data_IF_728008381003
#
_entry.id   IF_728008381003
#
_cell.length_a   1.000
_cell.length_b   1.000
_cell.length_c   1.000
_cell.angle_alpha   90.00
_cell.angle_beta   90.00
_cell.angle_gamma   90.00
#
_symmetry.space_group_name_H-M   'P 1'
#
loop_
_entity.id
_entity.type
_entity.pdbx_description
1 polymer ?
#
# COMPACT_ATOMS: atom_id res chain seq x y z
N UNK A 1 3.15 6.35 -21.99
CA UNK A 1 3.87 6.86 -23.17
C UNK A 1 3.78 6.10 -24.56
N UNK A 2 3.75 4.61 -24.34
CA UNK A 2 3.37 3.87 -25.33
C UNK A 2 1.64 3.83 -25.57
N UNK A 3 0.82 4.05 -25.16
CA UNK A 3 -0.22 4.05 -25.28
C UNK A 3 -0.67 5.62 -26.48
N UNK A 4 0.09 7.02 -26.31
CA UNK A 4 -0.16 7.45 -27.14
C UNK A 4 0.85 7.59 -28.02
N UNK A 5 1.51 7.02 -28.43
CA UNK A 5 2.62 6.28 -29.53
C UNK A 5 1.80 5.68 -30.55
N UNK A 6 0.76 4.46 -29.94
CA UNK A 6 0.01 3.59 -30.76
C UNK A 6 -1.29 4.44 -31.23
N UNK A 7 -1.94 5.50 -30.61
CA UNK A 7 -3.25 6.39 -30.90
C UNK A 7 -2.49 6.91 -32.24
N UNK A 8 -0.82 7.45 -32.31
CA UNK A 8 -0.50 8.37 -33.65
C UNK A 8 -0.16 7.36 -34.91
N UNK A 9 -0.39 6.03 -34.93
CA UNK A 9 -0.02 5.05 -35.69
C UNK A 9 -0.75 4.74 -36.44
N UNK A 10 -2.56 4.72 -35.71
CA UNK A 10 -4.06 4.80 -36.43
C UNK A 10 -4.23 3.57 -36.38
N UNK A 11 -5.42 3.50 -37.05
CA UNK A 11 -6.76 1.83 -36.92
C UNK A 11 -6.02 0.66 -37.85
N UNK A 12 -4.91 1.34 -38.57
CA UNK A 12 -4.31 0.27 -39.73
C UNK A 12 -2.99 -0.47 -38.96
N UNK A 13 -2.08 0.11 -38.37
CA UNK A 13 -1.38 -0.36 -37.41
C UNK A 13 -1.89 -1.47 -36.86
N UNK A 14 -3.09 -0.57 -35.96
CA UNK A 14 -3.33 -2.24 -34.90
C UNK A 14 -3.89 -2.62 -35.88
N UNK A 15 -4.73 -3.20 -36.47
CA UNK A 15 -5.01 -4.07 -37.33
C UNK A 15 -4.32 -5.03 -37.81
N UNK A 16 -3.13 -4.86 -38.73
CA UNK A 16 -1.72 -5.68 -38.66
C UNK A 16 -1.01 -5.89 -37.70
N UNK A 17 -1.05 -5.04 -36.33
CA UNK A 17 -0.14 -5.85 -35.15
C UNK A 17 -0.90 -7.05 -34.46
N UNK A 18 -2.36 -7.20 -34.31
CA UNK A 18 -3.44 -7.84 -33.70
C UNK A 18 -3.41 -8.82 -34.74
N UNK A 19 -3.76 -8.60 -35.91
CA UNK A 19 -3.36 -9.83 -37.00
C UNK A 19 -1.95 -10.87 -36.93
N UNK A 20 -1.01 -9.87 -36.73
CA UNK A 20 0.07 -10.78 -37.07
C UNK A 20 0.31 -11.48 -35.41
N UNK A 21 0.10 -10.87 -34.38
CA UNK A 21 0.13 -11.43 -32.91
C UNK A 21 -0.43 -12.62 -32.84
N UNK A 22 -2.10 -12.59 -33.61
CA UNK A 22 -2.98 -13.73 -33.50
C UNK A 22 -2.92 -14.99 -34.38
N UNK A 23 -2.19 -14.55 -35.37
CA UNK A 23 -1.57 -15.62 -35.98
C UNK A 23 -0.64 -16.50 -35.42
N UNK A 24 -0.17 -16.44 -34.54
CA UNK A 24 1.36 -16.90 -34.11
C UNK A 24 0.64 -18.11 -32.74
N UNK A 25 -0.73 -17.55 -32.38
CA UNK A 25 -1.02 -18.23 -31.09
C UNK A 25 -1.94 -19.41 -32.36
N UNK A 26 -1.34 -21.13 -31.46
CA UNK A 26 -1.80 -22.22 -31.99
C UNK A 26 -3.35 -22.79 -31.61
N UNK A 27 -4.24 -21.76 -31.62
CA UNK A 27 -5.54 -21.85 -31.64
C UNK A 27 -6.69 -21.38 -32.80
N UNK A 28 -7.66 -22.38 -33.13
CA UNK A 28 -8.20 -22.16 -34.33
C UNK A 28 -9.36 -20.86 -34.65
N UNK A 29 -9.59 -20.54 -33.19
CA UNK A 29 -10.56 -19.04 -33.15
C UNK A 29 -9.62 -18.21 -33.45
N UNK A 30 -7.83 -18.10 -32.74
CA UNK A 30 -7.40 -17.20 -32.78
C UNK A 30 -6.93 -16.94 -34.35
N UNK A 31 -6.58 -18.40 -35.13
CA UNK A 31 -6.19 -18.06 -36.73
C UNK A 31 -7.68 -17.53 -37.46
N UNK A 32 -8.99 -17.74 -36.93
CA UNK A 32 -10.00 -17.29 -37.31
C UNK A 32 -10.37 -15.97 -37.34
N UNK A 33 -9.66 -15.03 -36.26
CA UNK A 33 -9.76 -14.01 -35.85
C UNK A 33 -8.75 -13.26 -36.75
N UNK A 34 -7.59 -13.83 -36.89
CA UNK A 34 -6.04 -12.97 -37.89
C UNK A 34 -7.18 -12.97 -38.93
N UNK A 35 -7.67 -14.26 -39.68
CA UNK A 35 -7.67 -14.10 -41.15
C UNK A 35 -9.06 -13.28 -41.24
N UNK A 36 -9.92 -12.55 -40.13
CA UNK A 36 -10.69 -11.72 -40.32
C UNK A 36 -9.95 -9.98 -40.42
N UNK A 37 -9.30 -9.83 -39.65
CA UNK A 37 -8.11 -8.67 -39.36
C UNK A 37 -7.58 -8.36 -40.81
N UNK A 38 -7.22 -9.48 -41.90
CA UNK A 38 -6.27 -9.36 -42.52
C UNK A 38 -7.33 -8.85 -43.46
N UNK A 39 -8.48 -9.47 -43.96
CA UNK A 39 -9.68 -9.22 -44.60
C UNK A 39 -9.69 -8.00 -44.54
N UNK A 40 -9.84 -6.97 -43.25
CA UNK A 40 -10.36 -5.93 -42.89
C UNK A 40 -9.38 -4.93 -43.26
N UNK A 41 -7.66 -5.46 -43.21
CA UNK A 41 -6.41 -4.83 -43.69
C UNK A 41 -7.09 -4.63 -45.15
N UNK A 42 -6.83 -5.50 -45.98
CA UNK A 42 -6.74 -5.81 -47.80
C UNK A 42 -8.40 -4.78 -48.12
N UNK A 43 -9.13 -4.25 -47.09
CA UNK A 43 -10.33 -3.43 -48.09
C UNK A 43 -9.85 -2.08 -47.37
N UNK A 44 -9.08 -1.64 -46.39
CA UNK A 44 -8.56 -0.68 -45.88
C UNK A 44 -7.86 0.13 -47.28
N UNK A 45 -6.51 -1.18 -47.55
CA UNK A 45 -5.66 -0.76 -49.00
C UNK A 45 -6.53 -0.65 -50.18
N UNK A 46 -7.63 -1.22 -50.23
CA UNK A 46 -8.36 -1.11 -51.85
C UNK A 46 -9.34 0.14 -51.43
N UNK A 47 -9.00 0.97 -50.33
CA UNK A 47 -9.97 2.27 -50.73
C UNK A 47 -11.37 2.25 -49.94
N UNK A 48 -11.83 1.10 -49.94
CA UNK A 48 -13.63 0.70 -49.67
C UNK A 48 -13.85 1.18 -48.45
N UNK A 49 -13.08 1.23 -47.59
CA UNK A 49 -13.19 1.76 -46.17
C UNK A 49 -11.94 3.24 -46.50
N UNK A 50 -13.50 4.02 -46.36
CA UNK A 50 -12.49 5.23 -46.55
C UNK A 50 -12.14 6.20 -45.31
N UNK A 51 -10.78 6.83 -45.79
CA UNK A 51 -10.07 7.69 -45.31
C UNK A 51 -10.08 8.82 -43.93
N UNK A 52 -11.98 8.74 -44.32
CA UNK A 52 -12.73 9.92 -43.37
C UNK A 52 -13.47 9.07 -42.59
N UNK A 53 -13.51 7.53 -42.45
CA UNK A 53 -13.92 6.61 -41.65
C UNK A 53 -13.11 5.90 -40.50
N UNK A 54 -11.82 6.35 -41.08
CA UNK A 54 -10.46 5.93 -40.37
C UNK A 54 -10.43 7.27 -39.54
N UNK A 55 -10.01 8.27 -40.27
CA UNK A 55 -10.01 9.62 -39.43
C UNK A 55 -11.05 9.94 -38.06
N UNK A 56 -12.30 9.51 -38.34
CA UNK A 56 -13.17 9.55 -37.16
C UNK A 56 -13.22 8.55 -36.07
N UNK A 57 -12.66 7.41 -36.52
CA UNK A 57 -12.20 6.27 -35.48
C UNK A 57 -11.12 6.32 -34.62
N UNK A 58 -9.85 7.14 -35.21
CA UNK A 58 -8.91 7.75 -34.71
C UNK A 58 -9.12 8.46 -33.62
N UNK A 59 -10.06 10.01 -33.82
CA UNK A 59 -10.48 10.92 -32.93
C UNK A 59 -11.44 10.09 -31.98
N UNK A 60 -12.20 9.32 -32.15
CA UNK A 60 -12.90 8.08 -30.87
C UNK A 60 -11.88 7.74 -30.18
N UNK A 61 -10.59 7.06 -30.76
CA UNK A 61 -9.70 6.49 -29.96
C UNK A 61 -9.00 7.31 -29.21
N UNK A 62 -8.95 9.14 -29.58
CA UNK A 62 -8.10 9.77 -29.00
C UNK A 62 -9.04 10.45 -27.73
N UNK A 63 -10.36 10.66 -27.79
CA UNK A 63 -11.20 10.75 -27.11
C UNK A 63 -11.47 10.47 -25.92
N UNK A 64 -11.80 9.03 -26.22
CA UNK A 64 -11.68 7.33 -24.97
C UNK A 64 -10.16 7.36 -24.45
N UNK A 65 -8.99 7.55 -24.56
CA UNK A 65 -7.56 7.82 -23.98
C UNK A 65 -8.19 8.75 -23.45
N UNK A 66 -8.17 9.93 -23.80
CA UNK A 66 -8.63 11.21 -22.48
C UNK A 66 -9.51 11.32 -21.92
N UNK A 67 -10.25 10.82 -21.87
CA UNK A 67 -11.40 10.32 -20.51
C UNK A 67 -10.94 9.11 -19.57
N UNK A 68 -10.75 8.37 -20.33
CA UNK A 68 -9.83 7.38 -19.47
C UNK A 68 -8.62 7.58 -18.55
N UNK A 69 -7.85 8.47 -18.82
CA UNK A 69 -6.41 9.39 -18.18
C UNK A 69 -7.50 10.36 -17.20
N UNK A 70 -8.54 11.05 -17.71
CA UNK A 70 -9.12 12.07 -16.37
C UNK A 70 -9.62 11.29 -15.65
N UNK A 71 -10.54 9.87 -15.61
CA UNK A 71 -10.65 8.96 -14.64
C UNK A 71 -9.66 8.50 -13.97
N UNK A 72 -8.47 8.22 -14.26
CA UNK A 72 -7.49 7.69 -13.64
C UNK A 72 -7.21 8.74 -12.71
N UNK A 73 -6.88 9.93 -13.33
CA UNK A 73 -6.08 11.36 -13.12
C UNK A 73 -7.80 11.52 -11.58
N UNK A 74 -8.40 11.43 -11.84
CA UNK A 74 -9.38 11.69 -10.70
C UNK A 74 -9.66 10.89 -9.84
N UNK A 75 -9.72 9.80 -9.97
CA UNK A 75 -9.28 8.83 -8.61
C UNK A 75 -8.36 8.68 -8.21
N UNK A 76 -7.09 9.00 -8.60
CA UNK A 76 -5.48 9.27 -8.36
C UNK A 76 -5.97 10.69 -7.26
N UNK A 77 -6.45 11.73 -7.49
CA UNK A 77 -6.84 12.66 -6.72
C UNK A 77 -7.79 12.72 -5.56
N UNK A 78 -8.81 11.82 -5.47
CA UNK A 78 -9.82 11.30 -4.59
C UNK A 78 -9.10 10.46 -3.68
N UNK A 79 -8.38 8.91 -4.24
CA UNK A 79 -7.38 8.58 -3.09
C UNK A 79 -6.42 9.34 -2.33
N UNK A 80 -5.68 10.25 -2.69
CA UNK A 80 -4.85 11.23 -2.06
C UNK A 80 -5.64 11.79 -0.99
N UNK A 81 -6.32 12.54 -1.92
CA UNK A 81 -7.11 13.70 -0.74
C UNK A 81 -8.18 12.60 0.20
N UNK A 82 -8.33 11.17 -0.08
CA UNK A 82 -9.09 10.58 1.44
C UNK A 82 -7.88 9.88 2.36
N UNK A 83 -6.42 9.88 1.57
CA UNK A 83 -5.60 9.18 2.51
C UNK A 83 -4.74 10.86 3.51
N UNK A 84 -5.06 12.11 2.72
CA UNK A 84 -4.90 13.25 3.21
C UNK A 84 -6.02 13.22 4.49
N UNK A 85 -7.03 13.55 4.47
CA UNK A 85 -7.97 13.23 5.49
C UNK A 85 -7.73 12.41 6.27
N UNK A 86 -7.47 11.43 5.94
CA UNK A 86 -7.39 10.16 7.04
C UNK A 86 -5.75 10.23 8.19
N UNK A 87 -5.13 10.81 7.29
CA UNK A 87 -3.75 11.46 8.16
C UNK A 87 -4.20 12.59 8.63
N UNK A 88 -4.83 13.68 8.75
CA UNK A 88 -5.22 14.77 9.31
C UNK A 88 -6.36 14.79 9.97
N UNK A 89 -7.36 13.35 10.19
CA UNK A 89 -7.98 13.16 10.87
C UNK A 89 -7.38 13.13 12.23
N UNK A 90 -7.67 13.57 13.29
CA UNK A 90 -7.00 13.84 14.53
C UNK A 90 -7.80 12.56 15.28
N UNK A 91 -7.67 11.17 14.95
CA UNK A 91 -8.83 10.47 15.75
C UNK A 91 -8.05 10.42 17.13
N UNK A 92 -8.08 10.52 18.24
CA UNK A 92 -8.17 10.03 19.50
C UNK A 92 -7.49 9.04 19.70
N UNK A 93 -8.31 7.73 19.35
CA UNK A 93 -7.80 6.71 19.42
C UNK A 93 -7.05 6.08 18.85
N UNK A 94 -6.10 6.90 17.70
CA UNK A 94 -5.35 6.00 16.94
C UNK A 94 -3.91 6.56 17.78
N UNK A 95 -4.04 7.45 18.19
CA UNK A 95 -2.85 8.67 19.05
C UNK A 95 -2.48 7.76 20.89
N UNK A 96 -4.42 7.56 21.02
CA UNK A 96 -4.00 6.92 22.28
C UNK A 96 -3.43 5.52 22.75
N UNK A 97 -3.74 4.90 21.47
CA UNK A 97 -4.24 3.21 21.95
C UNK A 97 -2.60 3.20 21.94
N UNK A 98 -1.52 3.49 21.12
CA UNK A 98 -0.43 3.41 20.47
C UNK A 98 0.70 3.38 22.93
N UNK A 99 0.58 4.57 23.11
CA UNK A 99 0.69 4.95 24.63
C UNK A 99 -0.10 3.77 25.61
N UNK A 100 -1.36 3.74 25.22
CA UNK A 100 -1.97 2.72 26.37
C UNK A 100 -1.36 1.21 26.20
N UNK A 101 -1.29 0.49 25.29
CA UNK A 101 -0.45 -0.48 25.07
C UNK A 101 0.91 -0.79 25.61
N UNK A 102 1.96 -0.01 25.95
CA UNK A 102 2.88 0.38 26.12
C UNK A 102 2.65 0.43 27.76
N UNK A 103 1.69 0.98 28.23
CA UNK A 103 1.62 1.25 29.84
C UNK A 103 0.58 0.03 30.41
N UNK A 104 0.00 -0.79 29.86
CA UNK A 104 -0.44 -2.26 29.82
C UNK A 104 0.51 -3.08 29.90
N UNK A 105 1.80 -2.60 29.00
CA UNK A 105 2.26 -3.92 29.08
C UNK A 105 3.61 -3.46 30.01
N UNK A 106 3.77 -2.16 30.47
CA UNK A 106 4.55 -1.76 31.31
C UNK A 106 3.96 -2.74 33.41
N UNK A 107 2.51 -2.36 33.30
CA UNK A 107 1.82 -2.70 34.54
C UNK A 107 2.37 -4.23 34.38
N UNK A 108 1.89 -4.93 33.24
CA UNK A 108 1.90 -6.33 33.46
C UNK A 108 3.11 -6.86 34.01
N UNK A 109 4.25 -6.77 33.31
CA UNK A 109 5.05 -6.77 33.77
C UNK A 109 5.92 -6.32 34.93
N UNK A 110 5.34 -5.33 35.33
CA UNK A 110 5.79 -4.95 37.08
C UNK A 110 4.60 -5.74 37.62
N UNK A 111 3.43 -5.35 37.65
CA UNK A 111 3.01 -7.16 38.12
C UNK A 111 3.85 -8.53 38.49
N UNK A 112 3.86 -8.89 37.21
CA UNK A 112 4.64 -10.57 37.25
C UNK A 112 5.93 -10.56 37.72
N UNK A 113 7.02 -8.98 38.05
CA UNK A 113 8.26 -8.68 38.42
C UNK A 113 7.88 -8.73 40.23
N UNK A 114 6.76 -8.30 40.83
CA UNK A 114 6.66 -8.16 42.06
C UNK A 114 6.14 -9.52 42.50
N UNK A 115 5.47 -10.29 41.96
CA UNK A 115 5.16 -11.80 42.16
C UNK A 115 5.97 -12.46 42.53
N UNK A 116 7.30 -12.45 41.43
CA UNK A 116 8.19 -12.97 41.10
C UNK A 116 9.08 -12.98 42.65
N UNK A 117 9.09 -11.14 42.94
CA UNK A 117 10.34 -11.30 43.97
C UNK A 117 8.93 -11.72 45.78
N UNK A 118 7.85 -11.41 45.68
CA UNK A 118 7.43 -12.01 46.95
C UNK A 118 7.68 -13.55 47.17
N UNK A 119 7.32 -14.18 45.53
CA UNK A 119 7.62 -15.75 46.11
C UNK A 119 8.81 -15.91 46.71
N UNK A 120 9.94 -15.79 45.88
CA UNK A 120 11.23 -15.27 46.18
C UNK A 120 11.51 -15.30 47.45
N UNK A 121 10.74 -14.26 48.31
CA UNK A 121 11.10 -14.15 49.63
C UNK A 121 10.17 -14.75 50.82
N UNK A 122 8.78 -15.33 50.30
CA UNK A 122 7.86 -15.49 51.09
C UNK A 122 7.45 -17.16 50.91
N UNK A 123 7.70 -17.40 49.97
CA UNK A 123 7.09 -19.10 49.16
C UNK A 123 8.63 -19.77 48.35
N UNK A 124 9.48 -19.78 48.96
CA UNK A 124 10.72 -20.22 48.68
C UNK A 124 10.99 -21.67 47.91
N UNK A 125 10.08 -22.56 48.80
CA UNK A 125 9.94 -23.90 48.63
C UNK A 125 9.06 -23.94 46.87
N UNK A 126 8.44 -22.76 46.49
CA UNK A 126 7.62 -22.90 45.01
C UNK A 126 8.42 -21.57 44.15
N UNK A 127 9.65 -21.08 44.66
CA UNK A 127 10.21 -20.00 43.80
C UNK A 127 10.73 -20.73 42.46
N UNK A 128 11.49 -22.29 42.57
CA UNK A 128 12.27 -22.80 41.41
C UNK A 128 10.68 -23.22 40.26
N UNK A 129 9.91 -23.73 40.63
CA UNK A 129 8.65 -24.08 39.74
C UNK A 129 8.03 -23.18 39.20
N UNK A 130 8.26 -21.67 39.71
CA UNK A 130 7.78 -20.63 39.28
C UNK A 130 8.65 -20.26 38.31
N UNK A 131 9.75 -19.95 38.49
CA UNK A 131 10.98 -19.36 37.79
C UNK A 131 10.86 -20.29 36.34
N UNK A 132 10.64 -21.96 36.64
CA UNK A 132 10.45 -22.52 35.74
C UNK A 132 9.67 -22.44 34.02
N UNK A 133 8.43 -22.15 34.91
CA UNK A 133 7.42 -21.81 34.38
C UNK A 133 7.25 -20.50 33.36
N UNK A 134 7.80 -19.59 34.45
CA UNK A 134 8.40 -18.14 33.37
C UNK A 134 8.95 -18.27 32.13
N UNK A 135 9.77 -19.42 32.04
CA UNK A 135 10.51 -19.93 30.57
C UNK A 135 9.63 -19.81 29.83
N UNK A 136 8.77 -20.47 29.98
CA UNK A 136 7.34 -20.69 28.71
C UNK A 136 6.15 -19.53 28.17
N UNK A 137 6.48 -18.60 29.25
CA UNK A 137 6.23 -17.07 28.67
C UNK A 137 7.10 -16.04 27.65
N UNK A 138 8.32 -16.63 27.73
CA UNK A 138 9.42 -16.11 26.84
C UNK A 138 8.85 -16.11 25.20
N UNK A 139 7.73 -16.46 24.80
CA UNK A 139 7.65 -16.60 23.81
C UNK A 139 6.55 -15.49 23.57
N UNK A 140 5.93 -14.79 24.31
CA UNK A 140 4.98 -14.54 24.32
C UNK A 140 5.60 -13.05 24.78
N UNK A 141 6.26 -12.82 25.58
CA UNK A 141 7.23 -11.92 25.95
C UNK A 141 8.02 -11.14 24.72
N UNK A 142 8.77 -11.67 23.54
CA UNK A 142 9.27 -11.94 22.76
C UNK A 142 8.46 -10.96 21.32
N UNK A 143 6.93 -11.44 21.31
CA UNK A 143 6.23 -10.77 20.50
C UNK A 143 6.11 -9.41 21.13
N UNK A 144 5.37 -9.49 22.28
CA UNK A 144 4.81 -8.32 22.88
C UNK A 144 6.30 -7.17 22.74
N UNK A 145 7.32 -6.78 23.61
CA UNK A 145 8.78 -6.12 23.42
C UNK A 145 9.27 -5.95 21.70
N UNK A 146 8.62 -7.13 21.12
CA UNK A 146 9.40 -6.22 19.67
C UNK A 146 8.10 -5.23 18.93
N UNK A 147 6.92 -6.07 19.41
CA UNK A 147 5.83 -4.65 19.15
C UNK A 147 6.00 -3.45 19.46
N UNK A 148 6.60 -3.14 21.01
CA UNK A 148 6.84 -2.26 21.71
C UNK A 148 8.20 -1.33 21.12
N UNK A 149 8.92 -2.44 20.67
CA UNK A 149 10.41 -1.68 20.39
C UNK A 149 10.13 -1.20 18.43
N UNK A 150 9.04 -1.79 17.71
CA UNK A 150 9.30 -1.42 16.61
C UNK A 150 8.40 0.26 16.65
N UNK A 151 7.39 -0.06 17.71
CA UNK A 151 6.66 1.49 17.82
C UNK A 151 7.73 2.42 18.27
N UNK A 152 8.71 2.42 20.11
CA UNK A 152 9.42 3.58 19.89
C UNK A 152 10.46 3.72 18.65
N UNK A 153 11.21 2.93 17.66
CA UNK A 153 11.96 3.21 16.62
C UNK A 153 10.93 4.46 15.82
N UNK A 154 9.56 4.01 15.40
CA UNK A 154 8.77 4.86 14.44
C UNK A 154 8.71 6.19 14.97
N UNK A 155 8.25 6.04 16.71
CA UNK A 155 7.81 7.56 17.13
C UNK A 155 9.26 8.28 17.22
N UNK A 156 10.30 7.75 17.20
CA UNK A 156 11.61 8.46 17.48
C UNK A 156 12.20 8.58 15.87
N UNK A 157 11.39 8.18 14.84
CA UNK A 157 11.87 8.50 13.34
C UNK A 157 10.99 9.98 13.17
N UNK A 158 9.81 9.67 14.02
CA UNK A 158 8.42 10.83 13.03
C UNK A 158 8.97 11.99 14.00
N UNK A 159 9.90 12.08 15.43
CA UNK A 159 10.18 13.20 15.79
C UNK A 159 11.13 13.60 15.39
N UNK A 160 12.53 13.05 14.57
CA UNK A 160 13.63 13.22 14.02
C UNK A 160 12.93 13.85 12.38
N UNK A 161 12.02 13.51 12.02
CA UNK A 161 11.39 13.82 10.55
C UNK A 161 10.93 15.68 10.69
N UNK A 162 10.05 15.74 12.48
CA UNK A 162 9.97 16.61 12.82
C UNK A 162 10.68 17.51 13.12
N UNK A 163 12.03 17.84 13.30
CA UNK A 163 13.17 18.69 13.66
C UNK A 163 13.28 18.28 14.86
N UNK A 164 12.56 17.24 16.02
CA UNK A 164 13.27 17.39 17.24
C UNK A 164 14.27 16.42 17.38
N UNK A 165 15.31 17.48 17.52
CA UNK A 165 16.67 17.16 18.01
C UNK A 165 16.83 16.99 19.57
N UNK A 166 17.41 15.53 20.24
CA UNK A 166 17.44 15.61 21.36
C UNK A 166 18.14 17.07 22.52
N UNK A 167 18.48 17.62 21.84
CA UNK A 167 19.40 18.77 22.30
C UNK A 167 18.41 20.06 22.77
N UNK A 168 16.97 19.99 21.86
CA UNK A 168 15.98 20.82 21.93
C UNK A 168 14.71 20.30 22.97
N UNK A 169 14.76 19.23 23.78
CA UNK A 169 13.92 18.48 24.43
C UNK A 169 14.08 19.85 26.55
N UNK A 170 13.22 20.91 25.99
CA UNK A 170 12.68 21.90 26.95
C UNK A 170 12.02 20.99 27.78
N UNK A 171 12.27 20.40 29.06
CA UNK A 171 11.59 20.24 30.04
C UNK A 171 11.06 21.67 30.65
N UNK A 172 9.43 21.23 30.10
CA UNK A 172 8.76 22.21 30.85
C UNK A 172 7.89 21.89 32.06
N UNK A 173 9.32 22.39 33.02
CA UNK A 173 8.36 21.67 34.72
C UNK A 173 7.58 23.14 34.58
N UNK A 174 6.06 22.84 34.89
CA UNK A 174 5.29 23.38 35.63
C UNK A 174 5.57 24.11 36.44
N UNK A 175 6.13 25.29 36.78
CA UNK A 175 6.47 26.13 37.82
C UNK A 175 5.38 26.15 38.72
N UNK A 176 4.78 25.45 39.97
CA UNK A 176 3.04 26.07 40.59
C UNK A 176 3.78 27.41 40.85
N UNK A 177 2.74 28.13 40.76
CA UNK A 177 2.01 29.98 40.48
C UNK A 177 2.49 30.60 42.17
#
# INVERSE_FOLDING_TARGET
>A
MLGAAIANLGVPFLVSFLSSALTELDNPLAKGASDALKKVESEIDRGRISVNQINAANHHIEKMIQIRSDEVRANIEQVNKSLREEIASGDQYVRRMRPTFGYIMALSWGAQMFAIAYILVFETAKAALVINAMSSLSAIWAVGLSVLGIYVYKRSAEKKAAGFNAENEVIFWNKPD
#
